data_IF_310822034084
#
_entry.id   IF_310822034084
#
_cell.length_a   1.000
_cell.length_b   1.000
_cell.length_c   1.000
_cell.angle_alpha   90.00
_cell.angle_beta   90.00
_cell.angle_gamma   90.00
#
_symmetry.space_group_name_H-M   'P 1'
#
loop_
_entity.id
_entity.type
_entity.pdbx_description
1 polymer ?
#
# COMPACT_ATOMS: atom_id res chain seq x y z
N UNK A 1 -17.14 -8.53 -15.95
CA UNK A 1 -16.88 -7.00 -15.58
C UNK A 1 -16.76 -5.75 -17.04
N UNK A 2 -17.34 -4.98 -17.05
CA UNK A 2 -16.75 -3.85 -18.23
C UNK A 2 -15.63 -2.88 -17.44
N UNK A 3 -15.32 -1.83 -18.30
CA UNK A 3 -14.14 -0.82 -17.93
C UNK A 3 -14.96 0.38 -16.76
N UNK A 4 -16.42 0.17 -16.97
CA UNK A 4 -16.69 1.37 -16.40
C UNK A 4 -16.87 0.77 -14.98
N UNK A 5 -16.85 -0.57 -14.68
CA UNK A 5 -17.27 -1.15 -13.63
C UNK A 5 -16.11 -0.73 -12.43
N UNK A 6 -14.66 -1.01 -12.69
CA UNK A 6 -13.53 -0.69 -11.65
C UNK A 6 -13.74 0.57 -11.59
N UNK A 7 -13.49 1.05 -12.53
CA UNK A 7 -13.56 2.81 -13.17
C UNK A 7 -13.77 3.50 -11.83
N UNK A 8 -15.52 3.04 -11.92
CA UNK A 8 -16.88 3.43 -10.88
C UNK A 8 -16.72 3.03 -9.34
N UNK A 9 -15.52 2.01 -9.65
CA UNK A 9 -15.44 1.44 -8.11
C UNK A 9 -14.31 2.61 -7.53
N UNK A 10 -13.58 2.70 -8.62
CA UNK A 10 -12.48 3.15 -7.89
C UNK A 10 -12.37 4.87 -7.88
N UNK A 11 -13.34 5.15 -8.34
CA UNK A 11 -14.17 6.84 -8.40
C UNK A 11 -14.54 6.96 -7.35
N UNK A 12 -15.58 5.78 -6.85
CA UNK A 12 -16.32 6.31 -5.31
C UNK A 12 -15.18 6.08 -4.07
N UNK A 13 -14.53 4.80 -4.15
CA UNK A 13 -12.70 5.23 -3.35
C UNK A 13 -12.45 5.85 -2.99
N UNK A 14 -11.51 6.70 -4.33
CA UNK A 14 -11.05 7.93 -3.88
C UNK A 14 -12.21 8.65 -3.74
N UNK A 15 -13.13 9.18 -3.88
CA UNK A 15 -13.98 10.70 -3.79
C UNK A 15 -14.44 9.97 -1.91
N UNK A 16 -14.14 8.91 -1.53
CA UNK A 16 -14.78 8.46 0.07
C UNK A 16 -13.38 8.76 0.53
N UNK A 17 -12.21 8.67 0.10
CA UNK A 17 -11.01 8.64 1.14
C UNK A 17 -10.46 10.16 0.78
N UNK A 18 -10.66 10.93 0.19
CA UNK A 18 -10.60 12.37 0.10
C UNK A 18 -11.53 12.60 0.90
N UNK A 19 -12.99 12.66 1.19
CA UNK A 19 -13.76 12.95 1.63
C UNK A 19 -13.91 12.59 3.32
N UNK A 20 -12.93 11.31 3.57
CA UNK A 20 -12.59 11.06 5.28
C UNK A 20 -11.72 11.84 5.28
N UNK A 21 -10.41 11.91 4.46
CA UNK A 21 -9.49 13.44 4.61
C UNK A 21 -9.62 14.77 4.84
N UNK A 22 -10.99 15.12 4.62
CA UNK A 22 -11.82 16.50 5.05
C UNK A 22 -12.02 16.66 6.61
N UNK A 23 -12.32 15.45 7.00
CA UNK A 23 -12.50 15.56 8.60
C UNK A 23 -11.30 15.99 9.25
N UNK A 24 -9.86 16.12 8.73
CA UNK A 24 -8.66 16.71 9.48
C UNK A 24 -8.50 18.03 8.94
N UNK A 25 -9.63 18.83 8.59
CA UNK A 25 -10.08 20.15 8.59
C UNK A 25 -10.24 20.59 9.64
N UNK A 26 -10.96 19.52 10.64
CA UNK A 26 -11.21 20.04 12.33
C UNK A 26 -10.39 19.74 13.29
N UNK A 27 -9.44 20.59 14.11
CA UNK A 27 -9.05 20.79 15.26
C UNK A 27 -9.31 19.48 15.88
N UNK A 28 -10.32 18.83 16.22
CA UNK A 28 -10.74 18.06 16.86
C UNK A 28 -9.98 16.49 16.32
N UNK A 29 -10.08 16.22 14.89
CA UNK A 29 -9.80 14.99 14.49
C UNK A 29 -8.16 15.18 14.61
N UNK A 30 -7.53 16.30 14.39
CA UNK A 30 -6.18 16.70 14.62
C UNK A 30 -5.42 15.94 15.68
N UNK A 31 -6.28 16.75 16.70
CA UNK A 31 -6.03 16.02 18.05
C UNK A 31 -5.88 14.80 18.20
N UNK A 32 -7.12 14.00 17.65
CA UNK A 32 -6.88 12.60 17.46
C UNK A 32 -6.29 11.52 17.35
N UNK A 33 -4.95 12.06 16.13
CA UNK A 33 -3.55 11.79 15.89
C UNK A 33 -2.82 11.78 17.14
N UNK A 34 -2.74 12.56 17.90
CA UNK A 34 -1.86 12.91 18.92
C UNK A 34 -2.18 11.58 20.28
N UNK A 35 -3.30 10.90 20.31
CA UNK A 35 -3.99 10.02 21.05
C UNK A 35 -4.07 8.28 20.13
N UNK A 36 -3.30 8.03 19.95
CA UNK A 36 -2.67 6.90 19.54
C UNK A 36 -3.92 5.48 19.63
N UNK A 37 -4.73 5.67 20.84
CA UNK A 37 -5.94 4.51 21.07
C UNK A 37 -7.35 5.28 20.26
N UNK A 38 -7.53 6.98 20.55
CA UNK A 38 -8.35 7.18 19.78
C UNK A 38 -8.40 7.15 18.48
N UNK A 39 -6.60 7.32 17.78
CA UNK A 39 -6.83 6.92 16.32
C UNK A 39 -6.94 5.77 15.84
N UNK A 40 -6.27 4.56 16.63
CA UNK A 40 -6.86 3.06 16.15
C UNK A 40 -8.74 2.96 16.28
N UNK A 41 -9.22 3.70 17.24
CA UNK A 41 -10.77 3.22 17.22
C UNK A 41 -11.23 4.38 15.64
N UNK A 42 -10.95 5.43 15.98
CA UNK A 42 -11.14 5.99 14.47
C UNK A 42 -11.03 5.67 13.31
N UNK A 43 -9.77 4.85 13.28
CA UNK A 43 -9.21 4.12 11.38
C UNK A 43 -9.99 2.69 11.54
N UNK A 44 -10.12 1.83 12.77
CA UNK A 44 -10.94 0.91 12.72
C UNK A 44 -12.35 0.55 12.03
N UNK A 45 -13.11 2.24 12.70
CA UNK A 45 -14.49 2.19 12.30
C UNK A 45 -14.97 3.14 10.52
N UNK A 46 -13.69 3.95 10.17
CA UNK A 46 -13.51 4.14 8.88
C UNK A 46 -12.97 3.10 7.88
N UNK A 47 -12.27 1.99 8.18
CA UNK A 47 -12.14 1.38 7.34
C UNK A 47 -13.26 -0.04 6.79
N UNK A 48 -13.75 0.04 8.09
CA UNK A 48 -15.42 -0.46 8.57
C UNK A 48 -15.90 -0.12 7.25
N UNK A 49 -16.41 1.22 7.75
CA UNK A 49 -17.33 1.48 6.83
C UNK A 49 -16.55 1.79 5.14
N UNK A 50 -15.66 1.78 4.63
CA UNK A 50 -14.75 2.01 3.60
C UNK A 50 -15.13 0.19 2.81
N UNK A 51 -15.20 -0.72 3.80
CA UNK A 51 -15.24 -1.87 3.65
C UNK A 51 -16.51 -2.28 3.13
N UNK A 52 -17.62 -2.18 4.32
CA UNK A 52 -18.66 -2.44 3.65
C UNK A 52 -19.03 -1.44 2.30
N UNK A 53 -18.87 -0.39 1.82
CA UNK A 53 -19.07 0.24 1.20
C UNK A 53 -18.60 -0.72 -0.46
N UNK A 54 -17.33 -0.69 0.10
CA UNK A 54 -16.53 -1.95 -1.21
C UNK A 54 -17.32 -3.11 -1.49
N UNK A 55 -17.44 -3.67 -0.52
CA UNK A 55 -18.22 -4.92 -0.70
C UNK A 55 -19.56 -4.43 -1.36
N UNK A 56 -20.16 -3.44 -0.82
CA UNK A 56 -21.59 -3.22 -1.54
C UNK A 56 -21.70 -3.35 -3.30
N UNK A 57 -20.57 -2.80 -3.67
CA UNK A 57 -19.85 -1.97 -4.91
C UNK A 57 -19.42 -3.16 -5.79
N UNK A 58 -19.12 -4.14 -4.88
CA UNK A 58 -18.00 -5.16 -5.54
C UNK A 58 -19.25 -6.80 -5.54
N UNK A 59 -20.47 -6.61 -5.34
CA UNK A 59 -21.58 -7.44 -5.01
C UNK A 59 -21.86 -7.82 -6.04
N UNK A 60 -22.20 -7.57 -6.68
CA UNK A 60 -22.83 -8.03 -8.21
C UNK A 60 -21.45 -9.16 -9.28
N UNK A 61 -20.35 -8.25 -9.15
CA UNK A 61 -18.88 -9.17 -9.48
C UNK A 61 -18.22 -10.39 -8.35
N UNK A 62 -18.99 -10.61 -7.22
CA UNK A 62 -18.10 -11.80 -6.66
C UNK A 62 -18.19 -13.24 -6.85
N UNK A 63 -18.97 -13.67 -7.98
CA UNK A 63 -18.80 -14.68 -9.00
C UNK A 63 -17.64 -15.03 -9.78
N UNK A 64 -17.18 -13.63 -9.99
CA UNK A 64 -15.70 -12.70 -11.28
C UNK A 64 -14.77 -13.11 -10.64
N UNK A 65 -14.59 -12.57 -8.92
CA UNK A 65 -13.71 -12.41 -8.36
C UNK A 65 -13.48 -13.50 -7.76
N UNK A 66 -12.34 -14.36 -8.01
CA UNK A 66 -11.69 -15.33 -7.34
C UNK A 66 -11.11 -14.90 -5.99
N UNK A 67 -12.08 -14.48 -5.07
CA UNK A 67 -11.76 -14.27 -3.17
C UNK A 67 -10.83 -14.95 -2.67
N UNK A 68 -10.73 -16.52 -2.69
CA UNK A 68 -10.31 -17.96 -2.23
C UNK A 68 -8.96 -17.80 -3.01
N UNK A 69 -8.65 -17.83 -4.22
CA UNK A 69 -7.24 -17.55 -4.59
C UNK A 69 -6.75 -16.21 -4.28
N UNK A 70 -7.10 -15.17 -3.85
CA UNK A 70 -6.61 -13.75 -3.43
C UNK A 70 -6.33 -13.96 -1.86
N UNK A 71 -7.38 -14.56 -1.08
CA UNK A 71 -6.97 -14.64 0.26
C UNK A 71 -6.39 -15.66 0.83
N UNK A 72 -5.39 -16.51 0.08
CA UNK A 72 -4.68 -18.08 0.31
C UNK A 72 -4.09 -17.90 1.61
N UNK A 73 -4.11 -18.89 2.76
CA UNK A 73 -2.73 -18.63 3.68
C UNK A 73 -1.74 -18.79 3.58
N UNK A 74 -1.49 -19.77 2.42
CA UNK A 74 -0.09 -19.69 1.72
C UNK A 74 0.39 -18.41 1.15
N UNK A 75 0.13 -17.65 0.52
CA UNK A 75 0.34 -16.29 0.30
C UNK A 75 0.49 -15.43 1.27
N UNK A 76 -0.37 -15.67 2.36
CA UNK A 76 -0.39 -14.52 3.19
C UNK A 76 0.77 -15.49 3.88
N UNK A 77 1.35 -16.32 4.74
CA UNK A 77 2.50 -17.06 5.36
C UNK A 77 4.07 -16.77 3.91
N UNK A 78 3.97 -16.53 2.94
CA UNK A 78 5.03 -16.14 1.81
C UNK A 78 5.15 -14.83 2.27
N UNK A 79 4.18 -13.83 2.14
CA UNK A 79 4.10 -12.48 2.87
C UNK A 79 4.48 -11.85 3.64
N UNK A 80 4.49 -12.68 4.77
CA UNK A 80 4.83 -12.07 6.66
C UNK A 80 6.48 -12.44 6.23
N UNK A 81 6.86 -13.49 5.33
CA UNK A 81 7.88 -14.26 5.57
C UNK A 81 8.89 -12.93 4.73
N UNK A 82 8.60 -12.51 3.30
CA UNK A 82 9.12 -11.52 2.64
C UNK A 82 9.24 -10.52 2.94
N UNK A 83 8.06 -9.60 3.90
CA UNK A 83 7.91 -8.59 4.18
C UNK A 83 9.24 -8.40 5.62
N UNK A 84 8.89 -9.69 6.21
CA UNK A 84 10.53 -9.45 7.43
C UNK A 84 11.55 -9.21 7.06
N UNK A 85 11.70 -10.40 5.28
CA UNK A 85 12.91 -10.60 4.82
C UNK A 85 13.43 -8.97 4.47
N UNK A 86 12.67 -8.18 3.66
CA UNK A 86 12.69 -6.67 3.07
C UNK A 86 12.74 -5.71 3.95
N UNK A 87 11.69 -5.85 4.87
CA UNK A 87 12.22 -5.06 6.67
C UNK A 87 14.18 -4.76 6.98
N UNK A 88 14.25 -7.08 7.58
CA UNK A 88 15.47 -7.12 7.75
C UNK A 88 16.68 -6.48 6.52
N UNK A 89 16.63 -6.32 5.20
CA UNK A 89 17.30 -5.82 4.69
C UNK A 89 17.52 -4.32 4.66
N UNK A 90 16.22 -3.51 4.68
CA UNK A 90 16.57 -2.35 4.80
C UNK A 90 17.00 -1.57 5.87
N UNK A 91 17.02 -2.62 6.66
CA UNK A 91 17.54 -2.13 8.29
C UNK A 91 19.39 -2.18 7.82
N UNK A 92 19.85 -3.46 7.24
CA UNK A 92 21.20 -3.82 7.28
C UNK A 92 21.47 -2.72 6.23
N UNK A 93 20.86 -2.49 5.22
CA UNK A 93 21.15 -1.54 4.14
C UNK A 93 21.51 0.25 4.78
N UNK A 94 20.72 0.59 5.68
CA UNK A 94 20.79 1.59 6.29
C UNK A 94 21.77 1.67 7.21
N UNK A 95 22.33 0.77 7.90
CA UNK A 95 22.93 0.48 8.61
C UNK A 95 24.39 0.98 8.20
N UNK A 96 24.78 -0.40 7.35
CA UNK A 96 25.73 -0.29 6.61
C UNK A 96 26.26 1.60 5.42
N UNK A 97 25.16 1.65 5.17
CA UNK A 97 24.97 2.75 4.08
C UNK A 97 25.29 4.41 4.78
N UNK A 98 24.65 4.34 6.42
CA UNK A 98 24.81 5.62 6.73
C UNK A 98 25.77 5.56 7.98
N UNK A 99 26.00 4.39 8.17
CA UNK A 99 27.14 4.43 9.69
C UNK A 99 26.49 4.70 10.74
N UNK A 100 25.30 5.11 10.91
CA UNK A 100 24.33 5.23 12.02
C UNK A 100 24.10 4.19 13.30
N UNK A 101 24.11 3.87 14.21
CA UNK A 101 24.39 2.99 15.30
C UNK A 101 22.05 2.45 15.09
N UNK A 102 22.42 0.98 15.16
CA UNK A 102 21.19 0.74 15.99
C UNK A 102 20.38 1.11 17.51
N UNK A 103 19.34 1.51 16.93
CA UNK A 103 18.79 2.06 18.42
C UNK A 103 17.34 1.29 18.26
N UNK A 104 17.36 0.07 19.85
CA UNK A 104 16.32 -0.20 20.19
C UNK A 104 15.17 0.56 20.66
N UNK A 105 13.62 0.22 20.27
CA UNK A 105 12.66 0.92 20.87
C UNK A 105 12.42 0.47 21.98
N UNK A 106 11.66 1.28 22.57
CA UNK A 106 11.41 0.85 24.46
C UNK A 106 9.91 -0.20 23.72
N UNK A 107 9.45 -1.16 24.53
CA UNK A 107 7.99 -1.58 24.42
C UNK A 107 7.32 -1.29 24.68
N UNK A 108 6.97 0.04 25.08
CA UNK A 108 5.66 0.87 25.00
C UNK A 108 5.77 1.37 23.48
N UNK A 109 6.65 1.64 22.51
CA UNK A 109 6.70 2.64 21.49
C UNK A 109 6.55 1.13 20.10
N UNK A 110 7.03 0.07 21.22
CA UNK A 110 6.54 -1.23 19.64
C UNK A 110 5.60 -1.54 20.12
N UNK A 111 4.56 -1.81 20.72
CA UNK A 111 3.14 -2.22 20.97
C UNK A 111 2.32 -0.93 20.82
N UNK A 112 2.66 0.25 21.10
CA UNK A 112 2.22 1.15 19.98
C UNK A 112 1.96 1.39 18.47
N UNK A 113 3.35 1.00 18.22
CA UNK A 113 3.50 0.55 16.13
C UNK A 113 2.80 -0.28 16.16
N UNK A 114 2.93 -1.78 16.80
CA UNK A 114 2.18 -2.91 16.52
C UNK A 114 0.32 -2.93 16.43
N UNK A 115 0.29 -1.99 17.23
CA UNK A 115 -1.26 -1.78 17.33
C UNK A 115 -1.46 -1.26 16.25
N UNK A 116 -1.00 0.10 15.74
CA UNK A 116 -1.23 1.04 14.73
C UNK A 116 -1.31 0.52 13.58
N UNK A 117 -0.43 -0.25 13.38
CA UNK A 117 0.09 -0.96 12.09
C UNK A 117 -0.96 -2.17 11.30
N UNK A 118 -0.85 -2.78 12.83
CA UNK A 118 -2.63 -4.47 12.52
C UNK A 118 -4.16 -3.45 12.48
N UNK A 119 -4.31 -2.53 12.80
CA UNK A 119 -5.37 -2.05 12.98
C UNK A 119 -5.86 -0.76 12.15
N UNK A 120 -4.49 -0.05 11.63
CA UNK A 120 -4.80 0.94 10.65
C UNK A 120 -4.21 0.81 9.60
N UNK A 121 -2.72 0.43 9.43
CA UNK A 121 -1.95 0.29 8.08
C UNK A 121 -2.15 -0.54 7.38
N UNK A 122 -2.12 -1.99 7.91
CA UNK A 122 -2.46 -3.05 7.20
C UNK A 122 -4.15 -3.19 6.71
N UNK A 123 -5.36 -2.49 7.14
CA UNK A 123 -6.19 -2.56 6.57
C UNK A 123 -6.36 -1.11 5.95
N UNK A 124 -6.01 -0.17 5.56
CA UNK A 124 -6.07 1.09 4.66
C UNK A 124 -5.65 0.53 3.35
N UNK A 125 -4.03 0.01 3.75
CA UNK A 125 -3.23 -0.69 2.55
C UNK A 125 -3.92 -1.97 2.39
N UNK A 126 -4.60 -2.91 2.71
CA UNK A 126 -4.85 -3.87 2.04
C UNK A 126 -6.63 -3.43 1.17
N UNK A 127 -7.23 -2.68 1.69
CA UNK A 127 -8.13 -2.11 1.24
C UNK A 127 -7.83 -0.87 0.08
N UNK A 128 -6.95 0.06 0.02
CA UNK A 128 -6.54 0.22 -1.35
C UNK A 128 -5.24 -0.53 -2.55
N UNK A 129 -4.35 -1.49 -1.74
CA UNK A 129 -3.93 -2.13 -2.75
C UNK A 129 -5.27 -3.04 -3.55
N UNK A 130 -6.05 -3.86 -2.83
CA UNK A 130 -7.25 -4.22 -3.93
C UNK A 130 -7.62 -3.51 -4.76
N UNK A 131 -8.31 -2.61 -4.57
CA UNK A 131 -8.60 -1.34 -5.83
C UNK A 131 -7.64 -0.37 -6.65
N UNK A 132 -6.45 -0.80 -6.12
CA UNK A 132 -5.43 -0.21 -6.91
C UNK A 132 -4.77 -0.80 -7.72
N UNK A 133 -4.65 -2.27 -7.16
CA UNK A 133 -3.60 -3.36 -7.62
C UNK A 133 -4.68 -4.63 -8.55
N UNK A 134 -5.20 -5.17 -7.46
CA UNK A 134 -6.19 -6.29 -7.78
C UNK A 134 -7.21 -6.05 -8.66
N UNK A 135 -8.05 -5.04 -8.56
CA UNK A 135 -8.99 -5.00 -9.61
C UNK A 135 -8.41 -4.25 -10.96
N UNK A 136 -7.81 -3.43 -11.18
CA UNK A 136 -7.53 -3.01 -12.09
C UNK A 136 -6.93 -4.19 -13.12
N UNK A 137 -5.79 -5.05 -12.53
CA UNK A 137 -5.24 -6.28 -13.30
C UNK A 137 -5.96 -7.39 -13.41
N UNK A 138 -6.78 -7.67 -12.16
CA UNK A 138 -7.84 -8.80 -12.79
C UNK A 138 -8.98 -8.33 -13.81
N UNK A 139 -9.16 -7.20 -13.93
CA UNK A 139 -10.00 -6.59 -15.39
C UNK A 139 -9.18 -7.03 -16.33
N UNK A 140 -7.64 -6.80 -16.66
CA UNK A 140 -6.90 -6.26 -17.32
C UNK A 140 -7.22 -8.13 -18.06
N UNK A 141 -6.88 -9.07 -17.46
CA UNK A 141 -6.62 -10.34 -17.06
C UNK A 141 -7.92 -10.93 -18.01
N UNK A 142 -9.03 -10.70 -17.65
CA UNK A 142 -10.30 -11.33 -17.79
C UNK A 142 -10.95 -10.43 -19.67
N UNK A 143 -9.97 -9.16 -19.63
CA UNK A 143 -9.86 -8.75 -21.02
C UNK A 143 -8.49 -9.37 -22.08
N UNK A 144 -8.19 -10.05 -22.12
CA UNK A 144 -7.04 -10.48 -22.29
C UNK A 144 -5.77 -9.44 -22.61
N UNK A 145 -5.87 -8.03 -22.03
CA UNK A 145 -4.90 -7.35 -22.49
C UNK A 145 -3.52 -7.47 -22.49
N UNK A 146 -3.11 -7.03 -23.46
CA UNK A 146 -1.53 -7.48 -23.77
C UNK A 146 -1.02 -6.93 -22.94
N UNK A 147 0.42 -7.38 -22.25
CA UNK A 147 1.34 -7.13 -21.46
C UNK A 147 2.20 -5.52 -21.84
N UNK A 148 2.06 -5.19 -22.92
CA UNK A 148 2.86 -3.90 -23.33
C UNK A 148 1.91 -3.08 -22.44
N UNK A 149 0.64 -2.88 -22.79
CA UNK A 149 -0.78 -2.03 -22.12
C UNK A 149 -0.77 -2.41 -21.07
N UNK A 150 -0.26 -3.41 -20.21
CA UNK A 150 -0.33 -3.23 -18.46
C UNK A 150 0.52 -1.82 -17.97
N UNK A 151 1.30 -1.74 -18.90
CA UNK A 151 2.21 -0.73 -18.62
C UNK A 151 1.62 0.42 -18.39
N UNK A 152 0.53 1.21 -19.20
CA UNK A 152 -0.34 2.31 -19.97
C UNK A 152 -1.19 1.91 -18.69
N UNK A 153 -1.89 0.76 -18.05
CA UNK A 153 -2.78 0.71 -17.03
C UNK A 153 -2.08 1.27 -15.79
N UNK A 154 -0.91 0.56 -15.58
CA UNK A 154 -0.30 0.44 -13.90
C UNK A 154 -0.24 2.24 -14.09
N UNK A 155 0.69 3.34 -14.93
CA UNK A 155 0.94 4.50 -15.04
C UNK A 155 -0.60 5.49 -14.72
N UNK A 156 -1.96 4.89 -15.44
CA UNK A 156 -2.90 5.60 -15.18
C UNK A 156 -3.20 5.41 -13.83
N UNK A 157 -3.46 4.24 -13.21
CA UNK A 157 -3.96 3.54 -11.88
C UNK A 157 -2.68 4.54 -11.07
N UNK A 158 -1.58 4.23 -11.26
CA UNK A 158 -0.67 5.07 -10.59
C UNK A 158 -1.32 6.67 -10.30
N UNK A 159 -1.39 7.33 -11.33
CA UNK A 159 -1.85 8.99 -11.41
C UNK A 159 -3.23 8.89 -10.79
N UNK A 160 -3.59 8.46 -10.60
CA UNK A 160 -5.40 7.86 -10.04
C UNK A 160 -4.73 7.81 -8.43
N UNK A 161 -4.58 6.99 -7.98
CA UNK A 161 -3.56 6.25 -6.98
C UNK A 161 -2.89 7.65 -6.03
N UNK A 162 -1.75 8.41 -6.69
CA UNK A 162 -1.64 9.87 -6.35
C UNK A 162 -2.36 10.86 -6.13
N UNK A 163 -3.16 10.96 -7.18
CA UNK A 163 -4.26 11.97 -6.84
C UNK A 163 -5.34 11.76 -6.14
N UNK A 164 -5.66 10.56 -5.65
CA UNK A 164 -5.99 10.69 -4.53
C UNK A 164 -5.90 10.68 -3.08
N UNK A 165 -4.90 11.09 -2.95
CA UNK A 165 -3.95 11.98 -2.00
C UNK A 165 -3.89 13.07 -1.80
N UNK A 166 -4.13 14.23 -2.83
CA UNK A 166 -4.17 15.23 -2.41
C UNK A 166 -4.99 16.29 -1.27
N UNK A 167 -6.09 15.65 -0.96
CA UNK A 167 -6.45 16.52 0.46
C UNK A 167 -5.86 15.79 1.31
N UNK A 168 -5.45 14.71 1.32
CA UNK A 168 -4.79 13.72 2.85
C UNK A 168 -3.68 14.97 2.87
N UNK A 169 -3.05 15.41 1.96
CA UNK A 169 -1.99 16.11 1.86
C UNK A 169 -1.54 17.44 2.51
N UNK A 170 -3.10 18.15 2.27
CA UNK A 170 -3.42 19.29 2.27
C UNK A 170 -3.67 19.47 3.29
N UNK A 171 -4.92 18.54 4.41
CA UNK A 171 -5.64 18.58 5.71
C UNK A 171 -5.20 17.83 6.76
N UNK A 172 -4.52 16.73 5.94
CA UNK A 172 -3.97 15.72 7.12
C UNK A 172 -2.36 16.17 7.59
N UNK A 173 -1.72 16.32 6.68
CA UNK A 173 -0.17 16.60 6.59
C UNK A 173 0.19 18.24 6.49
N UNK A 174 -0.93 19.03 6.18
CA UNK A 174 -0.85 20.78 6.11
C UNK A 174 0.52 20.61 5.03
N UNK A 175 0.58 20.54 3.95
CA UNK A 175 1.39 20.68 2.71
C UNK A 175 0.29 21.48 1.88
N UNK A 176 1.36 22.78 2.04
CA UNK A 176 1.27 23.98 1.03
C UNK A 176 0.92 23.61 -0.38
N UNK A 177 0.04 24.09 -0.59
CA UNK A 177 -0.80 23.87 -2.28
C UNK A 177 0.14 24.13 -3.37
N UNK A 178 1.79 24.68 -2.93
CA UNK A 178 2.89 25.04 -4.09
C UNK A 178 3.75 23.88 -3.86
N UNK A 179 3.61 23.06 -2.77
CA UNK A 179 4.90 22.22 -2.17
C UNK A 179 3.57 20.87 -2.43
N UNK A 180 2.68 20.31 -2.98
CA UNK A 180 2.18 19.24 -3.31
C UNK A 180 2.97 18.63 -4.57
N UNK A 181 3.72 18.59 -5.23
CA UNK A 181 3.87 18.13 -6.45
C UNK A 181 5.16 17.18 -6.13
N UNK A 182 6.20 17.71 -5.27
CA UNK A 182 6.96 16.06 -4.66
C UNK A 182 6.31 15.12 -3.99
N UNK A 183 4.83 15.26 -2.49
CA UNK A 183 4.63 14.12 -2.61
C UNK A 183 3.66 13.52 -3.34
N UNK A 184 2.76 14.15 -4.15
CA UNK A 184 2.32 13.49 -5.31
C UNK A 184 3.31 12.04 -6.44
N UNK A 185 4.22 12.97 -6.51
CA UNK A 185 5.15 12.13 -7.53
C UNK A 185 5.74 11.15 -6.88
N UNK A 186 5.95 11.72 -5.70
CA UNK A 186 6.65 10.33 -4.66
C UNK A 186 5.33 9.19 -4.25
N UNK A 187 4.11 9.37 -4.42
CA UNK A 187 2.85 8.48 -4.23
C UNK A 187 3.21 7.64 -5.89
N UNK A 188 3.46 8.37 -6.50
CA UNK A 188 2.91 8.02 -8.05
C UNK A 188 4.09 6.83 -8.08
N UNK A 189 5.36 6.67 -7.90
CA UNK A 189 6.36 6.36 -8.17
C UNK A 189 6.35 4.96 -7.00
N UNK A 190 5.66 5.09 -5.68
CA UNK A 190 5.43 3.68 -4.80
C UNK A 190 4.10 3.04 -5.72
N UNK A 191 3.13 3.98 -6.44
CA UNK A 191 1.80 3.44 -7.38
C UNK A 191 2.52 2.49 -8.23
N UNK A 192 3.23 3.03 -8.93
CA UNK A 192 4.12 2.00 -9.72
C UNK A 192 4.71 0.99 -9.34
N UNK A 193 5.82 1.02 -8.14
CA UNK A 193 6.48 -0.29 -8.01
C UNK A 193 5.22 -1.28 -7.07
N UNK A 194 4.47 -0.56 -6.23
CA UNK A 194 3.36 -1.86 -5.80
C UNK A 194 2.86 -2.57 -6.50
N UNK A 195 2.40 -1.35 -7.83
CA UNK A 195 1.91 -2.32 -9.21
C UNK A 195 3.03 -3.20 -9.73
N UNK A 196 3.96 -2.95 -9.88
CA UNK A 196 5.05 -3.97 -9.96
C UNK A 196 5.46 -5.09 -9.39
N UNK A 197 5.04 -4.80 -8.31
CA UNK A 197 5.56 -6.24 -6.90
C UNK A 197 4.18 -7.12 -6.72
N UNK A 198 2.67 -6.23 -7.54
CA UNK A 198 2.02 -7.15 -7.19
C UNK A 198 1.92 -8.04 -8.47
N UNK A 199 2.00 -7.42 -10.00
CA UNK A 199 1.90 -8.11 -10.95
C UNK A 199 3.36 -9.33 -10.93
N UNK A 200 4.55 -9.22 -10.47
CA UNK A 200 5.35 -10.01 -10.48
C UNK A 200 5.22 -11.26 -9.41
N UNK A 201 4.68 -11.38 -8.35
CA UNK A 201 4.40 -11.74 -7.19
C UNK A 201 3.22 -12.38 -7.02
N UNK A 202 1.80 -11.66 -8.39
CA UNK A 202 0.67 -12.31 -7.86
C UNK A 202 0.24 -12.27 -5.99
N UNK A 203 0.60 -11.47 -5.41
CA UNK A 203 0.53 -11.93 -3.97
C UNK A 203 -0.04 -10.69 -3.31
N UNK A 204 -1.41 -10.55 -3.19
CA UNK A 204 -1.71 -9.16 -2.71
C UNK A 204 -1.54 -9.08 -1.15
N UNK A 205 -1.18 -10.25 -0.29
CA UNK A 205 -0.65 -9.78 1.12
C UNK A 205 0.87 -9.44 0.93
N UNK A 206 1.26 -9.45 0.23
CA UNK A 206 3.00 -9.24 0.49
C UNK A 206 3.06 -7.55 -0.01
N UNK A 207 2.38 -7.42 -0.79
CA UNK A 207 2.45 -5.60 -1.89
C UNK A 207 1.54 -5.04 -0.41
N UNK A 208 0.56 -5.56 0.20
CA UNK A 208 -0.08 -4.86 1.54
C UNK A 208 1.02 -4.77 2.49
N UNK A 209 1.50 -5.77 2.68
CA UNK A 209 2.70 -5.67 3.94
C UNK A 209 3.56 -4.26 3.73
N UNK A 210 4.08 -4.51 2.13
CA UNK A 210 5.13 -3.54 2.02
C UNK A 210 4.45 -2.04 2.07
N UNK A 211 3.12 -1.76 1.76
CA UNK A 211 2.63 -0.55 1.12
C UNK A 211 2.41 -0.15 2.86
N UNK A 212 1.60 -1.27 4.33
CA UNK A 212 1.99 -0.80 5.46
C UNK A 212 3.34 -0.31 5.76
N UNK A 213 4.36 -0.79 5.63
CA UNK A 213 5.30 -0.77 6.11
C UNK A 213 5.81 0.73 5.73
N UNK A 214 5.61 0.75 4.17
CA UNK A 214 5.99 2.62 3.82
C UNK A 214 5.22 3.40 5.22
N UNK A 215 4.14 3.45 5.13
CA UNK A 215 2.70 4.19 5.81
C UNK A 215 3.21 4.52 6.99
N UNK A 216 3.45 3.03 7.98
CA UNK A 216 4.02 3.13 9.27
C UNK A 216 5.04 2.30 9.28
N UNK A 217 6.50 3.17 9.09
CA UNK A 217 8.40 2.49 9.27
C UNK A 217 8.37 1.88 11.16
N UNK A 218 9.05 1.09 11.41
CA UNK A 218 9.75 0.87 12.33
C UNK A 218 11.35 0.55 12.12
N UNK A 219 11.92 1.40 12.00
CA UNK A 219 13.32 1.32 12.34
C UNK A 219 14.40 1.00 13.30
N UNK A 220 14.84 0.19 13.44
CA UNK A 220 16.51 0.35 14.26
C UNK A 220 17.40 1.80 14.13
N UNK A 221 17.57 1.58 12.49
CA UNK A 221 18.80 2.80 12.54
C UNK A 221 17.44 3.91 11.82
N UNK A 222 17.68 4.92 12.61
CA UNK A 222 16.77 5.89 12.11
C UNK A 222 17.96 7.06 11.36
N UNK A 223 17.41 7.34 9.89
CA UNK A 223 18.36 8.06 8.85
C UNK A 223 17.29 9.06 7.95
N UNK A 224 17.83 9.97 7.35
CA UNK A 224 16.90 11.20 6.77
C UNK A 224 16.84 9.78 5.65
N UNK A 225 17.28 8.86 5.22
CA UNK A 225 17.25 8.11 3.79
C UNK A 225 16.19 7.05 4.04
N UNK A 226 15.62 6.69 5.39
CA UNK A 226 14.92 5.55 5.10
C UNK A 226 14.23 5.24 3.98
N UNK A 227 13.47 6.00 3.87
CA UNK A 227 12.61 5.65 2.30
C UNK A 227 12.98 5.63 0.90
N UNK A 228 14.26 6.18 1.13
CA UNK A 228 15.06 5.55 -0.28
C UNK A 228 15.87 4.44 0.10
N UNK A 229 16.44 3.89 0.80
CA UNK A 229 16.67 2.94 1.46
C UNK A 229 15.42 1.70 1.88
N UNK A 230 14.24 2.12 1.50
CA UNK A 230 13.46 0.99 1.63
C UNK A 230 13.00 1.05 0.30
N UNK A 231 12.65 2.04 -0.50
CA UNK A 231 12.44 1.81 -1.74
C UNK A 231 13.33 1.02 -2.34
N UNK A 232 14.52 0.87 -2.48
CA UNK A 232 15.53 0.15 -2.94
C UNK A 232 15.49 -1.51 -2.93
N UNK A 233 15.52 -1.36 -1.51
CA UNK A 233 15.53 -2.57 -1.09
C UNK A 233 14.32 -3.58 -1.53
N UNK A 234 13.22 -2.93 -1.79
CA UNK A 234 11.56 -3.66 -2.03
C UNK A 234 11.96 -3.56 -3.79
N UNK A 235 12.57 -2.41 -4.59
CA UNK A 235 13.07 -3.30 -5.97
C UNK A 235 13.59 -4.26 -6.32
N UNK A 236 14.60 -4.67 -5.69
CA UNK A 236 15.67 -5.31 -5.26
C UNK A 236 15.06 -6.83 -4.85
N UNK A 237 14.19 -7.08 -3.76
CA UNK A 237 13.83 -8.19 -3.63
C UNK A 237 12.88 -8.89 -4.55
N UNK A 238 12.12 -7.68 -5.09
CA UNK A 238 11.41 -8.25 -6.38
C UNK A 238 11.81 -8.51 -7.22
N UNK A 239 13.18 -8.26 -7.94
CA UNK A 239 13.84 -8.72 -9.05
C UNK A 239 14.64 -9.71 -8.83
N UNK A 240 14.82 -9.75 -7.50
CA UNK A 240 15.37 -11.25 -7.62
C UNK A 240 14.49 -12.22 -8.03
N UNK A 241 13.15 -11.95 -7.14
CA UNK A 241 11.79 -13.13 -7.06
C UNK A 241 11.49 -13.11 -8.66
N UNK A 242 11.56 -12.04 -9.61
CA UNK A 242 11.22 -11.97 -11.06
C UNK A 242 12.07 -13.03 -11.27
N UNK A 243 13.48 -12.69 -11.44
CA UNK A 243 14.64 -13.77 -11.63
C UNK A 243 14.03 -15.04 -11.56
N UNK A 244 14.14 -15.60 -10.40
CA UNK A 244 13.65 -16.42 -9.61
C UNK A 244 12.22 -17.04 -10.62
N UNK A 245 11.72 -16.65 -11.02
CA UNK A 245 10.54 -16.84 -11.70
C UNK A 245 10.54 -17.12 -12.59
N UNK A 246 11.10 -16.57 -13.62
CA UNK A 246 11.91 -16.72 -15.12
C UNK A 246 12.58 -17.81 -15.36
N UNK A 247 13.59 -18.05 -14.01
CA UNK A 247 14.69 -19.17 -14.24
C UNK A 247 13.65 -20.53 -14.57
N UNK A 248 12.50 -20.29 -13.18
CA UNK A 248 11.68 -22.02 -13.42
C UNK A 248 11.42 -22.33 -14.37
N UNK A 249 11.17 -21.05 -15.09
CA UNK A 249 10.28 -21.35 -16.24
C UNK A 249 11.17 -21.77 -17.68
N UNK A 250 11.87 -20.95 -17.49
CA UNK A 250 13.20 -21.54 -18.87
C UNK A 250 13.41 -22.79 -18.83
N UNK A 251 13.48 -23.59 -17.38
CA UNK A 251 13.76 -24.83 -17.46
C UNK A 251 12.93 -25.87 -17.03
N UNK A 252 11.68 -25.79 -17.33
CA UNK A 252 10.82 -26.57 -17.10
C UNK A 252 10.06 -26.65 -18.79
#
# INVERSE_FOLDING_TARGET
>A
MRLKDPAKIILVCCLLANTISLIFITDWAQNILENWQQAIVLGVFIFSIESLILARLLKPYYKELSLGELFSRKKLVIAIIMGFVVWMLAQIWIYYGSQIPAHFPSSSRITKYFLIFLFNSIPAALIEEFIFRFLPLHFAEQKEIPRQQLIGLAVVVAIIFSLSHVSAYIFRDHTDFSMLAPPLISAFFYGMAYFFVYVVTDNIYFTTLIHAFSNNQLYLVNSPYNDLFYFYTLIFVTLIWFMRKEMRRIYR
#
